data_IF_315679946430
#
_entry.id   IF_315679946430
#
_cell.length_a   1.000
_cell.length_b   1.000
_cell.length_c   1.000
_cell.angle_alpha   90.00
_cell.angle_beta   90.00
_cell.angle_gamma   90.00
#
_symmetry.space_group_name_H-M   'P 1'
#
loop_
_entity.id
_entity.type
_entity.pdbx_description
1 polymer ?
#
# COMPACT_ATOMS: atom_id res chain seq x y z
N UNK A 1 3.98 11.44 -1.43
CA UNK A 1 3.46 11.85 -0.50
C UNK A 1 3.53 10.93 0.69
N UNK A 2 2.24 10.21 0.46
CA UNK A 2 2.11 9.13 1.50
C UNK A 2 2.44 8.26 2.48
N UNK A 3 4.20 8.10 1.42
CA UNK A 3 4.58 7.23 1.65
C UNK A 3 5.50 7.97 3.03
N UNK A 4 6.06 8.95 2.47
CA UNK A 4 6.42 9.90 4.01
C UNK A 4 5.91 10.33 4.94
N UNK A 5 4.08 10.21 4.78
CA UNK A 5 3.47 10.57 6.20
C UNK A 5 3.29 9.26 7.14
N UNK A 6 3.21 8.00 5.82
CA UNK A 6 3.04 6.80 6.69
C UNK A 6 4.59 6.72 7.74
N UNK A 7 5.58 6.54 6.99
CA UNK A 7 7.28 6.68 8.05
C UNK A 7 7.18 7.44 9.24
N UNK A 8 6.68 8.94 9.00
CA UNK A 8 6.55 9.65 10.02
C UNK A 8 5.86 9.07 11.54
N UNK A 9 3.95 8.64 10.59
CA UNK A 9 3.04 8.26 12.01
C UNK A 9 3.53 6.79 12.70
N UNK A 10 4.33 5.84 11.38
CA UNK A 10 5.24 4.84 12.12
C UNK A 10 5.94 5.06 13.43
N UNK A 11 7.09 5.85 13.37
CA UNK A 11 7.63 6.72 14.26
C UNK A 11 7.38 6.86 15.21
N UNK A 12 6.29 8.08 15.14
CA UNK A 12 5.56 8.76 16.32
C UNK A 12 4.90 8.05 17.17
N UNK A 13 4.22 6.93 16.39
CA UNK A 13 3.03 6.04 17.31
C UNK A 13 3.57 4.53 17.01
N UNK A 14 3.65 3.90 18.58
CA UNK A 14 4.02 2.56 18.22
C UNK A 14 2.75 1.77 18.57
N UNK A 15 1.94 2.74 19.03
CA UNK A 15 0.37 1.32 18.88
C UNK A 15 -0.64 1.60 17.78
N UNK A 16 -0.20 2.27 17.01
CA UNK A 16 -1.07 2.11 15.84
C UNK A 16 -1.04 1.13 14.64
N UNK A 17 -1.95 0.40 14.03
CA UNK A 17 -1.64 -0.39 12.80
C UNK A 17 -1.18 0.04 11.94
N UNK A 18 -1.87 1.27 11.12
CA UNK A 18 -2.15 1.68 10.04
C UNK A 18 -2.42 2.61 10.07
N UNK A 19 -2.83 3.75 8.14
CA UNK A 19 -3.39 4.63 8.27
C UNK A 19 -5.07 4.02 7.54
N UNK A 20 -5.87 4.72 8.02
CA UNK A 20 -7.43 5.06 7.05
C UNK A 20 -7.04 6.45 6.21
N UNK A 21 -7.67 6.86 5.45
CA UNK A 21 -7.70 8.13 4.98
C UNK A 21 -8.91 7.89 3.32
N UNK A 22 -9.53 9.03 3.28
CA UNK A 22 -10.57 9.13 2.27
C UNK A 22 -9.44 9.05 0.96
N UNK A 23 -9.80 8.53 -0.33
CA UNK A 23 -9.26 8.89 -1.36
C UNK A 23 -9.75 9.59 -2.57
N UNK A 24 -9.10 11.12 -2.44
CA UNK A 24 -9.58 11.99 -3.06
C UNK A 24 -9.38 11.83 -4.67
N UNK A 25 -8.40 10.78 -4.95
CA UNK A 25 -8.25 10.26 -6.71
C UNK A 25 -9.40 9.61 -7.16
N UNK A 26 -9.95 8.82 -6.17
CA UNK A 26 -11.29 7.69 -6.48
C UNK A 26 -12.38 7.94 -6.41
N UNK A 27 -13.02 8.92 -5.74
CA UNK A 27 -14.36 9.05 -5.60
C UNK A 27 -14.92 8.94 -4.15
N UNK A 28 -14.59 9.63 -3.15
CA UNK A 28 -15.30 8.83 -1.81
C UNK A 28 -14.70 7.43 -1.34
N UNK A 29 -14.21 6.49 -1.90
CA UNK A 29 -13.47 5.61 -1.46
C UNK A 29 -12.57 5.81 -0.52
N UNK A 30 -12.63 4.93 1.19
CA UNK A 30 -11.43 4.30 1.68
C UNK A 30 -10.29 3.92 1.05
N UNK A 31 -9.57 4.23 1.57
CA UNK A 31 -8.02 4.20 1.34
C UNK A 31 -7.27 3.21 2.80
N UNK A 32 -7.63 2.08 2.67
CA UNK A 32 -6.07 1.28 3.88
C UNK A 32 -4.42 1.17 3.55
N UNK A 33 -4.01 1.42 4.61
CA UNK A 33 -2.85 1.08 4.33
C UNK A 33 -2.08 0.46 6.40
N UNK A 34 -1.51 -0.75 6.00
CA UNK A 34 -1.25 -1.35 7.22
C UNK A 34 0.20 -1.45 7.50
N UNK A 35 0.96 -1.44 8.78
CA UNK A 35 2.04 -1.93 8.80
C UNK A 35 2.24 -3.41 8.69
N UNK A 36 2.92 -4.01 8.22
CA UNK A 36 2.93 -5.59 8.27
C UNK A 36 3.05 -6.00 9.27
N UNK A 37 4.20 -5.70 9.66
CA UNK A 37 4.99 -6.03 11.21
C UNK A 37 3.67 -5.92 12.66
N UNK A 38 3.15 -5.03 12.73
CA UNK A 38 2.51 -4.30 13.72
C UNK A 38 1.29 -5.39 13.45
N UNK A 39 0.66 -5.94 12.44
CA UNK A 39 -0.63 -6.80 11.71
C UNK A 39 0.14 -8.29 12.00
N UNK A 40 1.12 -8.42 12.28
CA UNK A 40 1.66 -9.67 11.80
C UNK A 40 0.99 -10.87 12.51
N UNK A 41 0.00 -12.06 11.38
CA UNK A 41 -0.49 -13.04 12.18
C UNK A 41 -1.82 -12.84 12.58
N UNK A 42 -2.28 -11.67 12.53
CA UNK A 42 -3.91 -11.27 12.36
C UNK A 42 -4.36 -11.39 10.69
N UNK A 43 -4.06 -10.94 9.89
CA UNK A 43 -3.82 -11.38 8.66
C UNK A 43 -4.13 -12.76 7.79
N UNK A 44 -5.03 -13.26 7.78
CA UNK A 44 -5.84 -14.21 7.27
C UNK A 44 -5.98 -13.94 6.10
N UNK A 45 -5.22 -15.00 4.82
CA UNK A 45 -5.87 -15.02 3.36
C UNK A 45 -4.65 -15.80 2.49
N UNK A 46 -5.03 -16.08 1.54
CA UNK A 46 -4.24 -16.94 0.64
C UNK A 46 -3.23 -16.19 -0.01
N UNK A 47 -2.10 -16.28 0.15
CA UNK A 47 -1.29 -15.17 -0.35
C UNK A 47 -1.07 -15.44 -1.88
N UNK A 48 -1.16 -14.73 -2.80
CA UNK A 48 -0.99 -14.60 -4.11
C UNK A 48 0.50 -14.31 -4.70
N UNK A 49 1.23 -14.90 -4.95
CA UNK A 49 2.36 -14.86 -5.53
C UNK A 49 3.65 -14.40 -4.50
N UNK A 50 4.53 -13.67 -5.07
CA UNK A 50 5.91 -13.47 -4.09
C UNK A 50 5.73 -11.82 -3.94
N UNK A 51 5.64 -10.87 -2.75
CA UNK A 51 5.90 -9.97 -2.92
C UNK A 51 6.45 -8.94 -4.33
N UNK A 52 5.48 -8.19 -4.45
CA UNK A 52 6.13 -7.00 -5.06
C UNK A 52 7.11 -6.06 -4.66
N UNK A 53 7.31 -5.60 -3.81
CA UNK A 53 8.83 -5.31 -3.21
C UNK A 53 10.03 -5.97 -3.87
N UNK A 54 10.08 -7.64 -3.62
CA UNK A 54 10.60 -8.11 -3.85
C UNK A 54 11.05 -8.60 -5.11
N UNK A 55 9.73 -8.55 -5.83
CA UNK A 55 9.69 -8.91 -7.43
C UNK A 55 9.74 -7.87 -8.40
N UNK A 56 11.07 -7.71 -8.82
CA UNK A 56 11.17 -6.11 -9.88
C UNK A 56 10.16 -6.59 -11.09
N UNK A 57 10.46 -7.66 -11.49
CA UNK A 57 9.79 -8.45 -13.84
C UNK A 57 8.15 -7.95 -13.11
N UNK A 58 7.72 -8.68 -11.84
CA UNK A 58 6.15 -8.39 -11.58
C UNK A 58 5.79 -6.59 -11.17
N UNK A 59 6.91 -5.99 -10.56
CA UNK A 59 6.50 -4.74 -10.45
C UNK A 59 6.64 -3.70 -11.79
N UNK A 60 7.15 -4.14 -12.52
CA UNK A 60 7.85 -3.37 -14.00
C UNK A 60 6.85 -3.95 -14.66
N UNK A 61 5.65 -5.11 -14.58
CA UNK A 61 4.52 -5.32 -15.52
C UNK A 61 3.49 -4.89 -14.83
N UNK A 62 3.26 -4.71 -13.41
CA UNK A 62 2.28 -3.80 -12.81
C UNK A 62 2.07 -2.34 -13.70
N UNK A 63 3.16 -1.80 -13.61
CA UNK A 63 3.84 -0.26 -13.46
C UNK A 63 3.10 -0.24 -15.22
N UNK A 64 2.95 -1.05 -16.09
CA UNK A 64 3.31 -1.24 -17.77
C UNK A 64 1.39 -0.94 -17.58
N UNK A 65 0.60 -2.27 -16.70
CA UNK A 65 -0.39 -2.28 -16.97
C UNK A 65 -1.06 -1.16 -16.24
N UNK A 66 -0.55 -0.58 -15.25
CA UNK A 66 -1.18 0.96 -14.32
C UNK A 66 -1.31 1.78 -15.56
N UNK A 67 0.11 2.33 -16.32
CA UNK A 67 0.22 3.00 -17.49
C UNK A 67 -0.41 2.92 -18.62
N UNK A 68 -1.35 1.09 -18.72
CA UNK A 68 -2.64 1.20 -19.98
C UNK A 68 -3.87 1.23 -19.46
N UNK A 69 -3.88 1.79 -18.35
CA UNK A 69 -5.31 1.92 -17.59
C UNK A 69 -5.18 3.43 -17.71
N UNK A 70 -4.33 4.14 -18.03
CA UNK A 70 -4.74 5.97 -17.81
C UNK A 70 -3.75 5.89 -16.30
N UNK A 71 -3.29 5.36 -15.49
CA UNK A 71 -3.08 5.56 -13.96
C UNK A 71 -1.38 6.00 -13.82
N UNK A 72 -1.88 7.02 -14.12
CA UNK A 72 -0.12 7.97 -14.20
C UNK A 72 0.75 8.05 -12.58
N UNK A 73 1.80 7.94 -12.41
CA UNK A 73 2.19 8.34 -11.24
C UNK A 73 3.11 9.63 -11.19
N UNK A 74 1.87 10.38 -10.85
CA UNK A 74 2.10 11.99 -10.57
C UNK A 74 3.19 12.22 -8.88
#
# INVERSE_FOLDING_TARGET
MTARWAEALYLQWADIDGLLWMSRQRDRDHALLLFGDRVAGVLSGARVGPPLARNPVLRDAVMVAALRAGIDAD
#
